data_IF_747493007089
#
_entry.id   IF_747493007089
#
_cell.length_a   1.000
_cell.length_b   1.000
_cell.length_c   1.000
_cell.angle_alpha   90.00
_cell.angle_beta   90.00
_cell.angle_gamma   90.00
#
_symmetry.space_group_name_H-M   'P 1'
#
loop_
_entity.id
_entity.type
_entity.pdbx_description
1 polymer ?
#
# COMPACT_ATOMS: atom_id res chain seq x y z
N UNK A 1 -13.54 -11.70 -3.36
CA UNK A 1 -12.64 -11.58 -2.52
C UNK A 1 -12.92 -9.95 -2.26
N UNK A 2 -12.09 -9.22 -1.33
CA UNK A 2 -12.13 -7.64 -0.88
C UNK A 2 -11.32 -6.93 -1.66
N UNK A 3 -9.77 -7.13 -2.40
CA UNK A 3 -9.49 -6.36 -3.45
C UNK A 3 -10.15 -6.32 -4.94
N UNK A 4 -10.98 -7.75 -5.44
CA UNK A 4 -11.65 -7.00 -6.55
C UNK A 4 -12.83 -5.93 -6.08
N UNK A 5 -13.36 -5.86 -5.04
CA UNK A 5 -14.06 -4.99 -4.59
C UNK A 5 -13.57 -3.71 -3.87
N UNK A 6 -12.16 -3.51 -3.99
CA UNK A 6 -11.43 -2.27 -3.67
C UNK A 6 -11.53 -1.90 -5.04
N UNK A 7 -11.36 -2.82 -5.87
CA UNK A 7 -10.91 -2.34 -7.46
C UNK A 7 -12.08 -1.87 -8.15
N UNK A 8 -13.19 -2.23 -7.66
CA UNK A 8 -14.55 -2.09 -8.36
C UNK A 8 -15.11 -0.78 -8.02
N UNK A 9 -14.31 -0.46 -6.40
CA UNK A 9 -14.67 0.94 -5.84
C UNK A 9 -14.18 2.03 -6.65
N UNK A 10 -12.74 1.76 -6.51
CA UNK A 10 -11.58 2.50 -7.19
C UNK A 10 -12.50 2.95 -8.81
N UNK A 11 -12.30 1.89 -9.49
CA UNK A 11 -13.12 2.44 -10.80
C UNK A 11 -14.50 2.75 -10.96
N UNK A 12 -15.13 3.02 -9.79
CA UNK A 12 -16.68 3.80 -9.73
C UNK A 12 -16.53 5.28 -9.53
N UNK A 13 -15.45 5.02 -8.53
CA UNK A 13 -15.01 6.53 -8.26
C UNK A 13 -14.36 7.66 -9.23
N UNK A 14 -13.54 7.16 -9.81
CA UNK A 14 -12.95 7.36 -11.19
C UNK A 14 -13.99 8.27 -12.30
N UNK A 15 -14.76 6.99 -12.53
CA UNK A 15 -15.81 7.14 -13.21
C UNK A 15 -17.28 8.27 -13.05
N UNK A 16 -16.95 8.30 -11.42
CA UNK A 16 -17.68 9.33 -11.22
C UNK A 16 -19.55 9.11 -10.77
N UNK A 17 -19.23 7.34 -10.39
CA UNK A 17 -20.10 6.59 -10.39
C UNK A 17 -20.75 6.59 -8.84
N UNK A 18 -22.32 6.01 -8.31
CA UNK A 18 -22.72 5.23 -7.37
C UNK A 18 -21.75 4.44 -6.64
N UNK A 19 -20.98 4.30 -5.35
CA UNK A 19 -20.63 3.63 -5.14
C UNK A 19 -20.70 3.20 -3.74
N UNK A 20 -21.86 3.39 -2.99
CA UNK A 20 -22.19 3.27 -1.83
C UNK A 20 -22.21 2.00 -1.17
N UNK A 21 -22.77 0.92 -2.36
CA UNK A 21 -22.58 -0.36 -1.52
C UNK A 21 -21.27 -1.03 -2.17
N UNK A 22 -20.67 -0.90 -2.37
CA UNK A 22 -19.25 -1.33 -2.44
C UNK A 22 -18.50 -0.53 -1.63
N UNK A 23 -18.40 0.69 -1.25
CA UNK A 23 -17.63 1.66 -0.26
C UNK A 23 -18.02 0.84 1.03
N UNK A 24 -19.45 0.45 1.33
CA UNK A 24 -20.05 0.32 2.37
C UNK A 24 -19.40 -1.39 2.71
N UNK A 25 -18.74 -2.42 1.57
CA UNK A 25 -18.66 -3.49 2.01
C UNK A 25 -17.28 -3.65 1.99
N UNK A 26 -16.09 -2.98 1.10
CA UNK A 26 -14.98 -1.85 1.72
C UNK A 26 -14.44 -1.69 3.02
N UNK A 27 -15.50 -0.87 3.24
CA UNK A 27 -15.26 0.14 4.91
C UNK A 27 -15.73 -1.58 6.19
N UNK A 28 -16.73 -2.51 5.87
CA UNK A 28 -16.98 -3.14 6.82
C UNK A 28 -15.66 -4.27 6.76
N UNK A 29 -15.06 -4.75 5.68
CA UNK A 29 -13.65 -5.88 5.74
C UNK A 29 -12.75 -5.00 6.60
N UNK A 30 -12.22 -3.78 6.43
CA UNK A 30 -11.52 -2.96 7.56
C UNK A 30 -11.45 -3.70 8.44
N UNK A 31 -10.20 -4.22 9.57
CA UNK A 31 -10.11 -4.85 10.53
C UNK A 31 -9.93 -4.03 11.80
N UNK A 32 -9.80 -4.11 13.06
CA UNK A 32 -9.69 -3.14 14.50
C UNK A 32 -8.26 -2.50 14.35
N UNK A 33 -7.54 -3.00 13.46
CA UNK A 33 -6.25 -2.22 13.04
C UNK A 33 -6.18 -1.27 12.08
N UNK A 34 -7.73 -1.15 11.16
CA UNK A 34 -7.71 -0.03 9.93
C UNK A 34 -6.73 -0.94 8.86
N UNK A 35 -6.72 -2.25 9.33
CA UNK A 35 -5.86 -2.74 7.88
C UNK A 35 -6.61 -3.90 6.93
N UNK A 36 -6.97 -3.83 5.95
CA UNK A 36 -7.24 -4.90 5.25
C UNK A 36 -6.39 -6.59 5.19
N UNK A 37 -6.92 -7.46 5.54
CA UNK A 37 -5.73 -9.05 5.68
C UNK A 37 -6.42 -9.78 5.09
N UNK A 38 -7.40 -9.80 4.92
CA UNK A 38 -7.97 -10.93 4.09
C UNK A 38 -8.34 -10.95 2.75
N UNK A 39 -7.06 -11.13 2.21
CA UNK A 39 -7.24 -11.11 0.72
C UNK A 39 -6.73 -12.66 0.33
N UNK A 40 -7.50 -13.46 -0.73
CA UNK A 40 -7.37 -14.13 -1.59
C UNK A 40 -6.19 -14.43 -3.01
N UNK A 41 -5.72 -13.32 -3.30
CA UNK A 41 -5.26 -12.72 -4.34
C UNK A 41 -3.20 -12.46 -4.17
N UNK A 42 -3.08 -11.88 -2.52
CA UNK A 42 -2.45 -11.47 -2.70
C UNK A 42 -1.56 -11.88 -1.32
N UNK A 43 -0.52 -12.62 -0.61
CA UNK A 43 0.03 -13.13 0.58
C UNK A 43 -0.02 -11.58 1.59
N UNK A 44 0.56 -10.60 1.01
CA UNK A 44 1.06 -9.49 1.91
C UNK A 44 -0.22 -8.79 1.98
N UNK A 45 -0.82 -8.28 3.45
CA UNK A 45 -1.84 -7.34 3.87
C UNK A 45 -1.52 -5.82 3.26
N UNK A 46 -0.20 -5.46 2.84
CA UNK A 46 0.11 -4.04 2.28
C UNK A 46 -0.97 -4.15 1.11
N UNK A 47 -0.49 -5.09 0.13
CA UNK A 47 -1.63 -4.49 -1.37
C UNK A 47 -2.65 -4.55 -1.05
N UNK A 48 -3.45 -5.22 -0.59
CA UNK A 48 -5.03 -5.04 -0.57
C UNK A 48 -5.40 -3.68 0.39
N UNK A 49 -4.49 -3.34 1.34
CA UNK A 49 -4.57 -1.96 2.13
C UNK A 49 -4.31 -0.60 1.43
N UNK A 50 -3.38 -0.74 0.64
CA UNK A 50 -2.90 0.20 -0.28
C UNK A 50 -3.74 0.63 -1.74
N UNK A 51 -4.02 -0.32 -1.64
CA UNK A 51 -5.55 -0.37 -2.78
C UNK A 51 -6.87 0.30 -2.39
N UNK A 52 -6.88 -0.52 -0.87
CA UNK A 52 -8.37 0.07 -0.02
C UNK A 52 -7.84 1.66 0.05
N UNK A 53 -7.01 2.07 0.71
CA UNK A 53 -6.86 3.63 1.12
C UNK A 53 -6.73 4.30 0.04
N UNK A 54 -6.22 3.60 -1.28
CA UNK A 54 -6.33 5.16 -2.64
C UNK A 54 -7.85 5.01 -2.78
N UNK A 55 -8.60 3.74 -2.70
CA UNK A 55 -10.33 3.55 -3.23
C UNK A 55 -10.92 4.53 -2.48
N UNK A 56 -10.70 4.45 -1.27
CA UNK A 56 -11.66 5.37 -0.57
C UNK A 56 -11.42 6.07 -0.07
N UNK A 57 -9.80 7.20 -0.22
CA UNK A 57 -9.42 8.54 -0.51
C UNK A 57 -10.06 9.42 -1.99
N UNK A 58 -10.23 8.13 -3.10
CA UNK A 58 -10.24 9.11 -4.47
C UNK A 58 -11.71 9.61 -4.05
N UNK A 59 -11.52 11.15 -4.61
CA UNK A 59 -12.73 12.24 -4.56
C UNK A 59 -13.11 12.73 -3.16
N UNK A 60 -12.28 12.52 -1.84
CA UNK A 60 -12.06 12.82 -0.57
C UNK A 60 -11.14 12.96 -0.05
N UNK A 61 -10.32 14.69 -0.56
CA UNK A 61 -9.19 14.38 0.24
C UNK A 61 -8.88 14.70 1.49
N UNK A 62 -9.95 14.95 2.31
CA UNK A 62 -9.72 14.63 3.69
C UNK A 62 -10.12 13.01 4.72
N UNK A 63 -9.69 12.13 3.37
CA UNK A 63 -10.31 10.58 3.86
C UNK A 63 -9.29 10.21 4.58
N UNK A 64 -9.19 9.65 6.01
CA UNK A 64 -7.84 9.52 6.67
C UNK A 64 -8.40 8.26 7.41
N UNK A 65 -7.65 7.40 8.14
CA UNK A 65 -7.56 6.35 8.73
C UNK A 65 -6.75 6.31 9.92
N UNK A 66 -6.66 6.79 11.03
CA UNK A 66 -5.62 7.15 12.18
C UNK A 66 -5.57 5.69 12.53
N UNK A 67 -5.90 4.52 12.58
CA UNK A 67 -5.36 2.70 12.70
C UNK A 67 -4.46 2.73 11.63
N UNK A 68 -4.86 2.73 10.62
CA UNK A 68 -4.07 2.36 9.03
C UNK A 68 -2.83 3.09 9.58
N UNK A 69 -2.73 4.37 9.56
CA UNK A 69 -1.30 5.27 9.68
C UNK A 69 -1.03 4.25 10.92
N UNK A 70 -1.39 4.18 12.21
CA UNK A 70 -0.53 3.75 12.98
C UNK A 70 0.05 2.64 13.03
N UNK A 71 -0.91 1.42 12.35
CA UNK A 71 -0.31 0.09 12.04
C UNK A 71 0.30 0.39 10.93
N UNK A 72 0.69 0.99 9.64
CA UNK A 72 1.71 1.46 8.78
C UNK A 72 3.07 1.78 9.51
N UNK A 73 3.30 2.41 9.77
CA UNK A 73 4.45 2.87 10.83
C UNK A 73 4.56 2.02 12.23
N UNK A 74 3.70 1.51 12.34
CA UNK A 74 4.48 0.48 13.19
C UNK A 74 5.20 -0.74 13.03
N UNK A 75 4.18 -1.03 11.33
CA UNK A 75 5.03 -2.45 10.62
C UNK A 75 6.50 -2.01 9.89
N UNK A 76 6.62 -0.38 9.43
CA UNK A 76 7.86 -0.46 9.57
C UNK A 76 8.97 -1.15 10.34
N UNK A 77 9.94 -2.23 9.61
CA UNK A 77 11.09 -2.91 10.53
C UNK A 77 11.96 -2.15 10.12
N UNK A 78 13.58 -2.39 11.51
CA UNK A 78 14.54 -1.48 11.54
C UNK A 78 15.65 -1.32 10.81
N UNK A 79 15.32 -1.86 9.06
CA UNK A 79 16.16 -2.04 8.29
C UNK A 79 15.59 -0.37 7.61
N UNK A 80 14.27 -0.42 7.65
CA UNK A 80 13.02 0.87 6.89
C UNK A 80 12.47 0.63 5.81
N UNK A 81 12.61 -0.97 5.52
CA UNK A 81 11.45 -1.39 4.17
C UNK A 81 10.58 -1.78 5.03
N UNK A 82 9.06 -2.69 4.66
CA UNK A 82 7.75 -3.34 5.18
C UNK A 82 8.02 -4.50 4.30
N UNK A 83 7.23 -5.49 4.85
CA UNK A 83 7.30 -6.90 4.82
C UNK A 83 6.32 -7.91 5.55
N UNK A 84 5.19 -8.27 4.89
CA UNK A 84 4.19 -8.98 5.92
C UNK A 84 5.07 -10.42 6.22
N UNK A 85 5.91 -11.22 5.34
CA UNK A 85 6.91 -12.07 5.99
C UNK A 85 8.49 -11.76 6.59
N UNK A 86 8.85 -12.70 6.66
CA UNK A 86 10.07 -12.23 7.62
C UNK A 86 11.53 -11.59 7.49
N UNK A 87 11.24 -11.12 5.96
CA UNK A 87 11.82 -9.86 5.67
C UNK A 87 11.43 -8.64 4.60
N UNK A 88 11.92 -7.28 4.32
CA UNK A 88 11.29 -6.61 3.79
C UNK A 88 11.24 -6.91 2.31
N UNK A 89 10.22 -6.60 1.49
CA UNK A 89 10.46 -6.56 0.48
C UNK A 89 9.97 -5.06 -0.65
N UNK A 90 10.48 -5.57 -1.49
CA UNK A 90 10.85 -4.06 -2.07
C UNK A 90 9.08 -3.64 -2.96
N UNK A 91 8.49 -4.55 -3.55
CA UNK A 91 6.62 -4.48 -3.65
C UNK A 91 6.14 -4.33 -2.68
N UNK A 92 6.41 -4.49 -1.38
CA UNK A 92 5.51 -4.19 0.10
C UNK A 92 5.67 -3.22 0.56
N UNK A 93 7.08 -2.57 0.41
CA UNK A 93 7.90 -1.16 0.68
C UNK A 93 6.98 -0.27 -0.06
N UNK A 94 7.08 -0.41 -1.62
CA UNK A 94 6.07 0.43 -2.66
C UNK A 94 4.53 0.61 -2.36
N UNK A 95 3.64 -0.12 -1.75
CA UNK A 95 2.74 -0.61 -1.29
C UNK A 95 2.15 0.57 0.04
N UNK A 96 2.73 0.25 1.37
CA UNK A 96 3.51 1.36 2.19
C UNK A 96 3.47 2.64 1.76
N UNK A 97 4.40 2.63 0.89
CA UNK A 97 4.28 4.10 0.29
C UNK A 97 3.51 4.79 -0.16
N UNK A 98 2.99 4.37 -1.34
CA UNK A 98 1.21 4.72 -2.16
C UNK A 98 0.39 4.44 -0.63
N UNK A 99 -0.05 4.27 0.34
CA UNK A 99 -0.60 4.38 1.97
C UNK A 99 -0.13 4.95 2.21
N UNK A 100 0.82 5.34 2.53
CA UNK A 100 1.06 7.03 3.25
C UNK A 100 1.49 7.75 2.70
N UNK A 101 1.59 8.20 1.06
CA UNK A 101 0.63 9.68 0.67
C UNK A 101 -0.11 10.10 0.43
N UNK A 102 -0.77 9.00 0.28
CA UNK A 102 -2.25 9.41 0.42
C UNK A 102 -2.89 9.91 1.54
N UNK A 103 -2.31 9.41 2.99
CA UNK A 103 -2.64 10.12 3.83
C UNK A 103 -2.24 11.19 4.47
N UNK A 104 -0.83 11.38 3.59
CA UNK A 104 0.13 12.42 4.23
C UNK A 104 -0.46 13.70 3.68
N UNK A 105 -1.33 13.89 2.64
CA UNK A 105 -1.98 15.02 2.17
C UNK A 105 -2.75 15.63 3.29
N UNK A 106 -3.55 15.08 4.53
CA UNK A 106 -4.15 15.06 5.27
C UNK A 106 -3.77 15.31 6.70
N UNK A 107 -3.02 15.38 6.92
CA UNK A 107 -2.09 14.96 7.96
C UNK A 107 -1.68 16.57 8.78
N UNK A 108 -1.67 16.43 10.24
CA UNK A 108 -1.41 17.51 10.82
C UNK A 108 0.29 17.70 10.63
N UNK A 109 1.08 18.82 11.25
CA UNK A 109 2.55 18.79 10.85
C UNK A 109 3.36 17.81 11.29
N UNK A 110 3.22 17.46 12.53
CA UNK A 110 3.73 16.17 13.84
C UNK A 110 3.47 15.06 12.91
N UNK A 111 2.30 14.62 12.15
CA UNK A 111 2.02 13.43 11.78
C UNK A 111 2.79 13.14 10.15
N UNK A 112 2.68 14.35 9.14
CA UNK A 112 3.89 14.45 8.41
C UNK A 112 5.40 14.28 8.63
N UNK A 113 5.79 14.61 9.71
CA UNK A 113 6.96 15.00 10.88
C UNK A 113 7.53 13.14 9.98
N UNK A 114 6.51 12.59 11.12
CA UNK A 114 6.98 11.23 11.16
C UNK A 114 6.56 10.28 10.04
N UNK A 115 5.58 10.48 8.57
CA UNK A 115 5.39 9.92 8.01
C UNK A 115 6.59 10.52 7.16
N UNK A 116 7.24 11.62 6.81
CA UNK A 116 8.61 11.69 6.50
C UNK A 116 9.63 11.00 6.76
N UNK A 117 9.78 10.69 7.87
CA UNK A 117 11.07 9.94 8.71
C UNK A 117 10.51 8.79 8.39
N UNK A 118 9.50 7.99 8.29
CA UNK A 118 9.11 6.76 7.79
C UNK A 118 9.59 6.22 6.12
N UNK A 119 9.30 7.49 5.44
CA UNK A 119 9.53 7.45 4.00
C UNK A 119 11.23 7.67 3.41
N UNK A 120 12.33 8.46 4.85
CA UNK A 120 13.26 8.92 4.08
C UNK A 120 13.92 7.06 4.28
N UNK A 121 13.40 6.52 5.54
CA UNK A 121 14.24 5.23 5.61
C UNK A 121 13.68 4.13 4.88
N UNK A 122 12.39 4.54 4.08
CA UNK A 122 12.59 3.40 3.47
C UNK A 122 12.81 3.47 1.69
N UNK A 123 13.44 4.85 1.43
CA UNK A 123 14.01 5.32 0.56
C UNK A 123 15.36 5.09 0.50
N UNK A 124 16.05 5.19 2.14
CA UNK A 124 17.26 4.31 1.84
C UNK A 124 17.54 3.24 1.96
N UNK A 125 16.79 2.38 2.35
CA UNK A 125 16.35 1.16 2.31
C UNK A 125 16.40 0.60 0.58
N UNK A 126 15.89 1.27 -0.05
CA UNK A 126 15.41 0.40 -1.46
C UNK A 126 16.34 1.31 -2.14
N UNK A 127 17.25 2.41 -1.74
CA UNK A 127 18.37 3.01 -2.76
C UNK A 127 19.33 1.71 -2.51
N UNK A 128 19.51 1.25 -1.49
CA UNK A 128 20.75 0.47 -1.06
C UNK A 128 20.45 -1.33 -2.05
N UNK A 129 19.67 -0.94 -2.39
CA UNK A 129 18.93 -2.59 -2.74
C UNK A 129 18.49 -2.41 -4.70
N UNK A 130 18.63 -1.57 -4.69
CA UNK A 130 18.15 -1.27 -6.39
C UNK A 130 18.80 -1.80 -7.15
N UNK A 131 18.88 -2.32 -7.96
CA UNK A 131 19.11 -3.26 -9.80
C UNK A 131 18.69 -3.03 -10.62
N UNK A 132 19.12 -2.25 -11.40
CA UNK A 132 18.49 -1.72 -12.59
C UNK A 132 17.84 -2.88 -13.56
N UNK A 133 18.61 -3.65 -13.38
CA UNK A 133 18.04 -5.18 -14.28
C UNK A 133 17.50 -6.62 -13.33
N UNK A 134 17.91 -5.99 -12.37
CA UNK A 134 17.14 -7.29 -11.61
C UNK A 134 15.62 -7.59 -11.14
N UNK A 135 15.28 -8.15 -11.88
CA UNK A 135 13.36 -9.00 -11.27
C UNK A 135 13.32 -9.26 -10.00
N UNK A 136 11.84 -8.78 -10.40
CA UNK A 136 11.19 -9.03 -8.88
C UNK A 136 11.44 -10.65 -8.92
N UNK A 137 11.23 -11.23 -7.82
CA UNK A 137 11.29 -12.38 -7.76
C UNK A 137 10.51 -12.92 -6.42
N UNK A 138 10.03 -12.25 -5.56
CA UNK A 138 9.13 -12.58 -4.01
C UNK A 138 7.84 -12.96 -4.63
N UNK A 139 7.34 -14.46 -4.37
CA UNK A 139 6.37 -14.71 -4.95
C UNK A 139 5.03 -14.33 -4.01
N UNK A 140 4.71 -13.34 -4.18
CA UNK A 140 3.36 -12.96 -3.35
C UNK A 140 2.11 -13.04 -3.86
N UNK A 141 1.79 -13.48 -4.89
CA UNK A 141 0.37 -13.22 -5.91
C UNK A 141 -0.17 -15.10 -5.71
N UNK A 142 -1.19 -15.31 -5.51
CA UNK A 142 -1.72 -16.29 -5.35
C UNK A 142 -2.37 -16.75 -6.45
N UNK A 143 -2.16 -18.26 -7.05
CA UNK A 143 -2.34 -18.92 -7.90
C UNK A 143 -2.56 -19.85 -7.71
N UNK A 144 -2.37 -20.91 -8.30
CA UNK A 144 -2.27 -22.18 -8.41
C UNK A 144 -1.56 -22.79 -7.15
N UNK A 145 0.13 -22.01 -7.33
CA UNK A 145 0.78 -21.93 -6.19
C UNK A 145 1.09 -20.46 -6.18
N UNK A 146 2.12 -20.08 -4.91
CA UNK A 146 2.94 -18.81 -5.18
C UNK A 146 3.40 -18.18 -6.22
N UNK A 147 3.07 -16.97 -7.02
CA UNK A 147 4.08 -16.72 -8.55
C UNK A 147 4.17 -15.28 -7.81
N UNK A 148 4.95 -14.51 -8.66
CA UNK A 148 5.38 -13.31 -8.89
C UNK A 148 5.14 -12.73 -10.62
N UNK A 149 4.49 -11.84 -10.56
CA UNK A 149 3.49 -11.29 -11.92
C UNK A 149 4.93 -10.54 -12.27
N UNK A 150 6.17 -10.25 -12.45
CA UNK A 150 7.51 -9.53 -12.80
C UNK A 150 7.17 -8.40 -13.58
N UNK A 151 6.26 -7.87 -14.38
CA UNK A 151 6.40 -6.71 -15.09
C UNK A 151 4.61 -5.71 -14.20
N UNK A 152 4.17 -6.42 -13.23
CA UNK A 152 3.36 -5.85 -12.61
C UNK A 152 4.28 -5.27 -11.17
N UNK A 153 4.97 -6.39 -11.03
CA UNK A 153 5.48 -5.68 -9.58
C UNK A 153 6.71 -4.43 -9.59
N UNK A 154 7.26 -4.61 -10.85
CA UNK A 154 8.38 -4.08 -11.50
C UNK A 154 7.92 -2.38 -11.53
N UNK A 155 6.45 -2.86 -11.83
CA UNK A 155 6.02 -1.22 -11.92
C UNK A 155 5.99 -0.59 -10.91
N UNK A 156 4.73 -1.35 -10.09
CA UNK A 156 5.08 -1.09 -8.58
C UNK A 156 6.01 -0.52 -7.61
N UNK A 157 6.82 -1.40 -7.66
CA UNK A 157 8.46 -1.08 -6.91
C UNK A 157 9.18 0.44 -7.54
N UNK A 158 8.68 0.52 -8.75
CA UNK A 158 9.74 1.71 -9.28
C UNK A 158 8.83 2.72 -9.31
N UNK A 159 7.64 2.73 -9.19
CA UNK A 159 6.77 3.75 -8.89
C UNK A 159 6.54 4.28 -7.43
N UNK A 160 6.72 3.27 -6.41
CA UNK A 160 7.22 3.19 -4.67
C UNK A 160 8.75 4.06 -4.71
N UNK A 161 9.13 3.42 -5.46
CA UNK A 161 10.84 4.68 -5.61
C UNK A 161 10.64 6.23 -6.41
N UNK A 162 10.05 5.84 -6.96
CA UNK A 162 10.04 7.53 -7.39
C UNK A 162 8.72 8.01 -6.72
N UNK A 163 8.13 7.74 -6.23
CA UNK A 163 6.70 8.49 -5.12
C UNK A 163 8.12 8.81 -3.76
N UNK A 164 8.87 8.09 -3.14
CA UNK A 164 9.71 7.75 -2.42
C UNK A 164 10.88 8.98 -2.51
N UNK A 165 11.73 9.36 -4.03
CA UNK A 165 12.20 10.00 -3.88
C UNK A 165 12.07 11.72 -4.53
N UNK A 166 10.49 11.66 -4.69
CA UNK A 166 9.38 12.82 -4.48
C UNK A 166 8.94 13.31 -3.42
N UNK A 167 9.25 12.95 -2.38
CA UNK A 167 8.40 13.12 -0.93
C UNK A 167 8.21 14.61 -0.70
#
# INVERSE_FOLDING_TARGET
SVSTNIHALHALRLLGKPAAGTSAYVEANRNPHGLWDNEKWHVSWLYPTAHAVAALAQGKPQWRDERALAALLQAQRDDGGWGAGRASTFEETAYALFALHVMDGSEEPTGRRRIAQAVARALEWMLARHAVHALPQTPLWIGKELYCPTRVVRVAELAGLWLALRW
#
